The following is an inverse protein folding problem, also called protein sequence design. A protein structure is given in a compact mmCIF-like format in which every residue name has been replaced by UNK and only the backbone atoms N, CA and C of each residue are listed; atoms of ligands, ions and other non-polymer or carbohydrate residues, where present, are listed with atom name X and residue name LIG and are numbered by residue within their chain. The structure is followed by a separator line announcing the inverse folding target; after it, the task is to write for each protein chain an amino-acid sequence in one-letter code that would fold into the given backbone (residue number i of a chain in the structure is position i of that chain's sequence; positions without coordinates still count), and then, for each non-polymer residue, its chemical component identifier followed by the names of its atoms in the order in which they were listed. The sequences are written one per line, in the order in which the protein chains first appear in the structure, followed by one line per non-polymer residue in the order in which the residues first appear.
data_IF_745859577120
#
_entry.id   IF_745859577120
#
_cell.length_a   1.000
_cell.length_b   1.000
_cell.length_c   1.000
_cell.angle_alpha   90.00
_cell.angle_beta   90.00
_cell.angle_gamma   90.00
#
_symmetry.space_group_name_H-M   'P 1'
#
loop_
_entity.id
_entity.type
_entity.pdbx_description
1 polymer ?
#
# COMPACT_ATOMS: atom_id res chain seq x y z
N UNK A 1 -18.69 -1.36 21.57
CA UNK A 1 -18.58 -2.36 22.14
C UNK A 1 -19.61 -2.87 22.98
N UNK A 2 -19.40 -4.55 22.77
CA UNK A 2 -20.85 -5.17 23.47
C UNK A 2 -20.11 -5.42 25.18
N UNK A 3 -19.50 -4.74 25.95
CA UNK A 3 -18.97 -4.83 27.18
C UNK A 3 -17.60 -4.08 27.21
N UNK A 4 -17.65 -3.68 28.70
CA UNK A 4 -16.77 -2.53 28.73
C UNK A 4 -15.52 -2.96 29.25
N UNK A 5 -14.16 -3.16 28.75
CA UNK A 5 -13.05 -3.54 29.47
C UNK A 5 -12.32 -2.53 30.54
N UNK A 6 -11.49 -2.70 31.18
CA UNK A 6 -10.73 -1.99 31.87
C UNK A 6 -9.74 -1.37 31.35
N UNK A 7 -8.70 -0.04 31.23
CA UNK A 7 -7.14 -0.04 31.25
C UNK A 7 -7.16 -0.23 29.55
N UNK A 8 -8.67 0.13 28.61
CA UNK A 8 -8.38 0.29 26.92
C UNK A 8 -7.47 1.69 26.88
N UNK A 9 -6.49 1.08 26.31
CA UNK A 9 -5.85 2.94 25.03
C UNK A 9 -6.89 3.57 24.61
N UNK A 10 -6.85 4.60 24.36
CA UNK A 10 -7.94 5.66 23.55
C UNK A 10 -7.24 5.72 22.67
N UNK A 11 -8.14 5.15 21.28
CA UNK A 11 -7.40 5.39 20.19
C UNK A 11 -8.12 6.88 19.85
N UNK A 12 -6.50 7.10 18.88
CA UNK A 12 -7.34 8.17 18.05
C UNK A 12 -8.17 8.57 16.88
N UNK A 13 -8.83 9.16 16.89
CA UNK A 13 -10.17 9.21 16.04
C UNK A 13 -9.66 9.29 14.40
N UNK A 14 -10.35 9.04 13.23
CA UNK A 14 -9.72 9.45 11.73
C UNK A 14 -10.18 10.89 11.66
N UNK A 15 -9.84 11.23 10.56
CA UNK A 15 -8.06 10.75 10.35
C UNK A 15 -7.62 10.82 11.44
N UNK A 16 -6.75 9.56 11.32
CA UNK A 16 -5.64 9.39 11.55
C UNK A 16 -4.04 10.14 11.40
N UNK A 17 -2.98 10.94 12.45
CA UNK A 17 -2.20 10.58 11.52
C UNK A 17 -1.23 9.41 12.16
N UNK A 18 -1.56 8.95 13.56
CA UNK A 18 -0.66 8.49 14.85
C UNK A 18 -1.70 7.22 15.08
N UNK A 19 -1.26 6.08 15.05
CA UNK A 19 -1.96 4.75 15.03
C UNK A 19 -2.81 4.35 13.91
N UNK A 20 -2.41 4.34 12.89
CA UNK A 20 -2.43 4.18 11.42
C UNK A 20 -2.74 2.85 11.10
N UNK A 21 -3.84 2.20 10.81
CA UNK A 21 -4.04 0.76 10.31
C UNK A 21 -4.65 0.55 9.01
N UNK A 22 -3.14 -0.26 8.40
CA UNK A 22 -3.53 -0.49 7.12
C UNK A 22 -3.85 -1.96 6.96
N UNK A 23 -5.29 -2.56 6.51
CA UNK A 23 -5.73 -3.74 5.69
C UNK A 23 -5.08 -4.28 4.71
N UNK A 24 -4.84 -5.38 4.47
CA UNK A 24 -4.25 -6.25 3.30
C UNK A 24 -5.83 -6.73 3.12
N UNK A 25 -6.31 -6.38 2.05
CA UNK A 25 -7.08 -7.19 0.75
C UNK A 25 -6.05 -8.30 0.37
N UNK A 26 -6.23 -9.66 0.43
CA UNK A 26 -5.55 -10.63 0.08
C UNK A 26 -6.72 -11.06 -1.04
N UNK A 27 -7.55 -10.48 -2.22
CA UNK A 27 -7.98 -11.05 -3.54
C UNK A 27 -9.51 -11.38 -2.56
N UNK A 28 -10.26 -10.52 -1.90
CA UNK A 28 -11.17 -10.50 -1.46
C UNK A 28 -12.47 -10.24 -2.66
N UNK A 29 -13.79 -11.06 -2.99
CA UNK A 29 -14.94 -10.55 -3.43
C UNK A 29 -15.59 -9.50 -2.92
N UNK A 30 -16.37 -8.58 -4.08
CA UNK A 30 -17.40 -7.35 -3.63
C UNK A 30 -18.10 -7.35 -2.51
N UNK A 31 -18.47 -8.54 -2.29
CA UNK A 31 -19.15 -9.35 -1.30
C UNK A 31 -18.60 -8.96 0.05
N UNK A 32 -17.34 -10.06 -0.06
CA UNK A 32 -16.41 -10.01 1.59
C UNK A 32 -15.62 -8.65 1.40
N UNK A 33 -15.59 -7.42 0.75
CA UNK A 33 -15.15 -6.31 1.24
C UNK A 33 -16.21 -5.40 1.32
N UNK A 34 -17.62 -5.81 1.03
CA UNK A 34 -18.12 -4.97 1.80
C UNK A 34 -19.07 -5.70 3.63
N UNK A 35 -18.60 -7.16 3.17
CA UNK A 35 -18.76 -7.70 4.86
C UNK A 35 -17.49 -7.39 6.09
N UNK A 36 -16.16 -7.05 5.11
CA UNK A 36 -15.37 -6.38 5.80
C UNK A 36 -15.40 -5.18 6.18
N UNK A 37 -15.62 -4.24 5.36
CA UNK A 37 -16.12 -2.72 5.63
C UNK A 37 -17.13 -2.52 6.62
N UNK A 38 -18.29 -3.60 6.83
CA UNK A 38 -19.25 -3.40 7.96
C UNK A 38 -18.67 -3.77 9.18
N UNK A 39 -18.12 -4.96 9.05
CA UNK A 39 -17.74 -5.13 10.57
C UNK A 39 -16.33 -4.29 11.17
N UNK A 40 -14.93 -3.89 10.45
CA UNK A 40 -13.90 -3.62 10.23
C UNK A 40 -13.72 -2.24 10.09
N UNK A 41 -14.14 -1.36 9.37
CA UNK A 41 -14.35 -0.32 8.43
C UNK A 41 -14.28 0.95 9.16
N UNK A 42 -14.42 0.78 10.51
CA UNK A 42 -14.23 1.62 11.61
C UNK A 42 -12.67 2.04 11.98
N UNK A 43 -11.83 0.76 11.69
CA UNK A 43 -10.76 0.63 12.67
C UNK A 43 -9.56 0.36 11.15
N UNK A 44 -10.29 1.04 10.23
CA UNK A 44 -9.39 0.97 9.37
C UNK A 44 -9.15 2.13 8.60
N UNK A 45 -7.98 2.25 8.28
CA UNK A 45 -7.46 4.14 7.68
C UNK A 45 -6.87 3.64 6.15
N UNK A 46 -6.31 2.19 5.62
CA UNK A 46 -6.12 2.48 4.14
C UNK A 46 -6.54 0.57 3.99
N UNK A 47 -6.44 0.73 2.81
CA UNK A 47 -6.83 -0.40 1.78
C UNK A 47 -5.70 -0.63 1.27
N UNK A 48 -4.62 -2.26 1.40
CA UNK A 48 -3.89 -2.29 0.14
C UNK A 48 -4.58 -3.90 -0.27
N UNK A 49 -4.51 -3.39 -1.87
CA UNK A 49 -4.70 -4.84 -2.43
C UNK A 49 -3.30 -5.33 -2.99
N UNK A 50 -2.85 -6.53 -1.88
CA UNK A 50 -1.82 -7.02 -1.97
C UNK A 50 -1.75 -7.97 -3.26
N UNK A 51 -0.56 -8.36 -3.33
CA UNK A 51 -0.04 -9.22 -4.30
C UNK A 51 -0.75 -9.64 -5.92
N UNK A 52 -0.86 -8.22 -6.49
CA UNK A 52 -1.35 -8.42 -7.53
C UNK A 52 -2.63 -8.92 -7.83
N UNK A 53 -3.43 -8.74 -6.87
CA UNK A 53 -4.37 -9.64 -7.01
C UNK A 53 -5.85 -9.08 -7.31
N UNK A 54 -5.32 -7.48 -7.78
CA UNK A 54 -5.90 -6.82 -8.12
C UNK A 54 -6.28 -6.77 -10.14
N UNK A 55 -4.97 -6.98 -10.50
CA UNK A 55 -5.00 -7.95 -12.09
C UNK A 55 -5.85 -8.92 -12.38
N UNK A 56 -6.09 -10.22 -11.25
CA UNK A 56 -7.11 -11.16 -11.28
C UNK A 56 -8.01 -11.02 -10.98
N UNK A 57 -8.41 -10.07 -10.14
CA UNK A 57 -9.65 -9.80 -9.31
C UNK A 57 -10.97 -9.13 -10.42
N UNK A 58 -11.84 -10.20 -11.21
CA UNK A 58 -13.04 -10.11 -11.64
C UNK A 58 -13.91 -8.98 -11.15
N UNK A 59 -14.55 -7.95 -12.21
CA UNK A 59 -15.07 -6.93 -11.20
C UNK A 59 -14.77 -5.97 -10.61
N UNK A 60 -13.11 -5.58 -10.48
CA UNK A 60 -12.40 -4.79 -9.69
C UNK A 60 -12.91 -3.39 -9.82
N UNK A 61 -13.84 -2.74 -10.62
CA UNK A 61 -14.51 -1.42 -10.54
C UNK A 61 -15.48 -1.38 -9.33
N UNK A 62 -16.44 -2.46 -9.17
CA UNK A 62 -17.37 -3.05 -8.45
C UNK A 62 -16.64 -3.20 -6.84
N UNK A 63 -15.82 -3.72 -6.76
CA UNK A 63 -15.36 -3.98 -5.31
C UNK A 63 -14.35 -2.72 -4.87
N UNK A 64 -13.50 -2.06 -6.22
CA UNK A 64 -13.01 -0.57 -5.51
C UNK A 64 -14.15 0.65 -4.76
N UNK A 65 -15.33 0.67 -5.55
CA UNK A 65 -16.17 1.69 -5.27
C UNK A 65 -16.99 1.34 -4.00
N UNK A 66 -17.09 -0.28 -3.29
CA UNK A 66 -17.57 -0.61 -1.82
C UNK A 66 -16.48 0.31 -1.18
N UNK A 67 -14.65 0.13 -1.40
CA UNK A 67 -14.27 1.11 -0.70
C UNK A 67 -14.14 2.95 -0.51
N UNK A 68 -14.68 2.91 -2.11
CA UNK A 68 -14.98 4.53 -2.06
C UNK A 68 -16.37 5.17 -1.12
N UNK A 69 -17.26 4.11 -1.34
CA UNK A 69 -18.75 4.45 -0.54
C UNK A 69 -18.41 4.72 0.68
N UNK A 70 -17.47 3.67 1.38
CA UNK A 70 -17.17 3.53 2.52
C UNK A 70 -16.26 5.02 3.36
N UNK A 71 -15.80 5.77 2.38
CA UNK A 71 -14.61 6.66 2.24
C UNK A 71 -13.54 6.43 2.66
N UNK A 72 -12.62 5.02 2.25
CA UNK A 72 -11.78 4.25 3.07
C UNK A 72 -10.95 4.75 2.06
N UNK A 73 -9.61 5.16 2.04
CA UNK A 73 -8.54 5.05 0.79
C UNK A 73 -7.61 4.01 0.60
N UNK A 74 -7.54 3.55 -0.85
CA UNK A 74 -6.69 1.84 -1.19
C UNK A 74 -5.97 2.28 -1.94
N UNK A 75 -5.34 1.94 -2.26
CA UNK A 75 -4.03 1.75 -3.47
C UNK A 75 -3.93 -0.04 -3.60
N UNK A 76 -3.25 0.10 -4.67
CA UNK A 76 -2.34 -1.29 -5.43
C UNK A 76 -1.49 -1.89 -4.48
N UNK A 77 -0.85 -2.88 -4.18
CA UNK A 77 0.41 -2.65 -3.21
C UNK A 77 1.35 -3.21 -3.79
N UNK A 78 2.67 -3.91 -3.22
CA UNK A 78 4.25 -3.12 -4.33
C UNK A 78 4.06 -4.15 -5.33
N UNK A 79 3.65 -5.36 -4.87
CA UNK A 79 4.01 -6.57 -6.15
C UNK A 79 3.59 -6.42 -7.55
N UNK A 80 2.55 -5.42 -7.75
CA UNK A 80 1.71 -4.62 -8.96
C UNK A 80 2.71 -3.57 -9.54
N UNK A 81 3.70 -3.13 -8.69
CA UNK A 81 4.14 -2.18 -9.13
C UNK A 81 5.88 -2.64 -9.77
N UNK A 82 6.29 -4.01 -9.05
CA UNK A 82 7.29 -4.95 -9.62
C UNK A 82 6.86 -6.03 -10.86
N UNK A 83 5.80 -5.99 -10.95
CA UNK A 83 5.50 -7.15 -11.93
C UNK A 83 5.45 -5.42 -13.39
N UNK A 84 5.02 -4.68 -13.01
CA UNK A 84 4.94 -3.70 -14.25
C UNK A 84 6.74 -3.49 -14.58
N UNK A 85 7.39 -3.44 -13.43
CA UNK A 85 9.46 -2.72 -13.67
C UNK A 85 9.62 -3.56 -14.57
N UNK A 86 9.55 -5.19 -13.89
CA UNK A 86 10.58 -5.95 -14.78
C UNK A 86 9.95 -6.33 -16.05
N UNK A 87 9.04 -5.86 -16.69
CA UNK A 87 8.67 -5.28 -18.14
C UNK A 87 8.76 -4.40 -18.93
N UNK A 88 9.40 -3.56 -17.92
CA UNK A 88 9.97 -2.42 -18.58
C UNK A 88 8.46 -1.08 -18.79
N UNK A 89 7.55 -1.25 -18.39
CA UNK A 89 6.28 -1.18 -18.01
C UNK A 89 5.53 0.00 -17.19
N UNK A 90 6.84 0.71 -16.83
CA UNK A 90 6.52 2.00 -15.74
C UNK A 90 5.58 3.04 -16.33
N UNK A 91 5.85 3.47 -17.23
CA UNK A 91 4.71 4.79 -18.00
C UNK A 91 3.30 4.05 -17.71
N UNK A 92 2.85 2.38 -18.43
CA UNK A 92 1.75 1.94 -18.22
C UNK A 92 1.31 1.65 -16.78
N UNK A 93 2.03 1.20 -15.66
CA UNK A 93 2.12 1.26 -14.50
C UNK A 93 1.44 2.81 -13.75
N UNK A 94 1.35 3.95 -14.76
CA UNK A 94 1.03 5.38 -14.02
C UNK A 94 -0.39 5.17 -14.79
N UNK A 95 -0.73 4.54 -16.19
CA UNK A 95 -1.88 5.15 -16.60
C UNK A 95 -2.87 4.16 -16.01
N UNK A 96 -2.08 3.28 -15.18
CA UNK A 96 -3.26 2.03 -14.13
C UNK A 96 -3.84 2.83 -12.97
N UNK A 97 -3.22 3.59 -12.62
CA UNK A 97 -3.06 4.73 -11.42
C UNK A 97 -4.20 5.13 -12.08
N UNK A 98 -3.91 5.91 -13.11
CA UNK A 98 -4.83 7.10 -13.50
C UNK A 98 -6.14 6.85 -13.73
N UNK A 99 -6.43 5.35 -14.45
CA UNK A 99 -7.14 4.89 -15.04
C UNK A 99 -8.39 4.47 -13.70
N UNK A 100 -7.57 3.69 -12.31
CA UNK A 100 -8.34 3.41 -11.32
C UNK A 100 -8.41 4.76 -10.25
N UNK A 101 -7.96 5.81 -10.52
CA UNK A 101 -7.82 7.73 -9.23
C UNK A 101 -7.68 7.11 -8.61
N UNK A 102 -6.19 6.09 -8.26
CA UNK A 102 -5.67 5.58 -7.30
C UNK A 102 -4.95 6.66 -6.47
N UNK A 103 -5.59 7.33 -4.88
CA UNK A 103 -4.45 8.09 -4.33
C UNK A 103 -3.54 7.92 -4.27
N UNK A 104 -3.15 6.51 -4.02
CA UNK A 104 -1.54 5.95 -3.06
C UNK A 104 -0.94 5.62 -4.26
N UNK A 105 0.14 4.93 -4.22
CA UNK A 105 1.13 3.87 -4.92
C UNK A 105 1.99 3.71 -3.99
N UNK A 106 2.54 2.13 -4.11
CA UNK A 106 3.42 1.36 -3.24
C UNK A 106 4.65 0.63 -4.84
N UNK A 107 5.37 1.66 -3.90
CA UNK A 107 6.93 0.94 -4.44
C UNK A 107 7.56 -0.24 -3.55
N UNK A 108 8.08 -0.74 -4.07
CA UNK A 108 8.36 -1.88 -3.14
C UNK A 108 9.39 -3.20 -4.60
N UNK A 109 10.48 -3.62 -3.72
CA UNK A 109 11.58 -4.65 -4.49
C UNK A 109 11.66 -6.04 -3.98
N UNK A 110 10.78 -6.04 -3.40
CA UNK A 110 11.23 -6.99 -2.19
C UNK A 110 10.94 -8.69 -3.00
N UNK A 111 10.82 -8.48 -4.33
CA UNK A 111 10.36 -10.08 -5.45
C UNK A 111 11.39 -9.58 -6.75
N UNK A 112 11.89 -8.38 -6.51
CA UNK A 112 12.76 -8.30 -7.71
C UNK A 112 14.04 -7.60 -7.30
N UNK A 113 15.35 -8.07 -8.22
CA UNK A 113 16.11 -7.08 -8.19
C UNK A 113 16.10 -5.49 -8.88
N UNK A 114 16.22 -4.61 -7.78
CA UNK A 114 16.43 -3.47 -8.10
C UNK A 114 17.11 -2.66 -7.76
N UNK A 115 18.40 -1.77 -8.77
CA UNK A 115 18.84 -0.61 -7.86
C UNK A 115 18.03 0.33 -6.73
N UNK A 116 18.83 0.53 -5.91
CA UNK A 116 18.22 1.18 -4.61
C UNK A 116 17.91 2.45 -5.47
N UNK A 117 18.94 3.54 -6.20
CA UNK A 117 18.95 4.56 -6.81
C UNK A 117 17.72 4.88 -7.71
N UNK A 118 17.30 3.40 -8.63
CA UNK A 118 16.95 3.51 -9.36
C UNK A 118 15.19 3.18 -8.96
N UNK A 119 14.69 2.76 -7.83
CA UNK A 119 13.93 2.66 -7.18
C UNK A 119 13.78 4.36 -6.46
N UNK A 120 14.05 4.79 -5.59
CA UNK A 120 14.20 6.49 -5.46
C UNK A 120 13.82 7.11 -6.66
N UNK A 121 14.12 6.92 -7.91
CA UNK A 121 13.86 7.67 -8.77
C UNK A 121 12.36 7.60 -9.24
N UNK A 122 11.61 5.81 -9.11
CA UNK A 122 10.35 5.68 -9.57
C UNK A 122 9.35 6.22 -8.58
N UNK A 123 10.53 6.24 -6.98
CA UNK A 123 9.24 7.03 -6.02
C UNK A 123 9.33 8.32 -5.97
N UNK A 124 10.09 9.19 -6.43
CA UNK A 124 10.29 11.10 -7.07
C UNK A 124 9.33 11.41 -8.45
N UNK A 125 9.36 10.46 -9.09
CA UNK A 125 8.22 10.24 -10.61
C UNK A 125 6.49 10.33 -9.98
N UNK A 126 6.82 9.03 -8.98
CA UNK A 126 5.05 8.53 -8.55
C UNK A 126 4.59 9.65 -8.06
N UNK A 127 5.67 10.44 -6.85
CA UNK A 127 5.56 11.60 -6.06
C UNK A 127 5.04 12.90 -6.83
N UNK A 128 4.92 13.02 -7.92
CA UNK A 128 4.58 13.80 -9.02
C UNK A 128 2.85 13.68 -9.29
N UNK A 129 2.24 12.36 -9.26
CA UNK A 129 1.32 12.01 -9.12
C UNK A 129 0.12 11.78 -8.35
N UNK A 130 1.02 10.65 -7.22
CA UNK A 130 0.13 10.34 -6.52
C UNK A 130 1.01 10.21 -5.05
N UNK A 131 -0.09 10.22 -3.99
CA UNK A 131 1.14 9.83 -2.50
C UNK A 131 2.05 8.61 -2.57
N UNK A 132 2.65 8.69 -2.05
CA UNK A 132 3.55 7.12 -2.81
C UNK A 132 3.97 6.48 -0.74
N UNK A 133 3.74 5.61 -1.29
CA UNK A 133 4.17 4.46 -0.02
C UNK A 133 4.91 3.69 -0.25
N UNK A 134 6.89 3.19 -0.30
CA UNK A 134 7.38 3.05 0.12
C UNK A 134 7.48 1.56 1.04
N UNK A 135 8.24 0.39 0.03
CA UNK A 135 8.52 -0.92 1.08
C UNK A 135 10.15 -1.44 1.32
N UNK A 136 10.75 -1.50 2.26
CA UNK A 136 12.21 -1.53 2.46
C UNK A 136 12.09 -2.90 3.06
N UNK A 137 12.78 -4.35 2.24
CA UNK A 137 12.93 -5.28 2.84
C UNK A 137 12.90 -6.18 1.63
N UNK A 138 13.86 -7.92 2.05
CA UNK A 138 13.66 -8.39 1.00
C UNK A 138 12.37 -9.78 1.35
N UNK A 139 12.00 -10.17 0.58
CA UNK A 139 11.20 -11.12 0.90
C UNK A 139 12.14 -12.77 0.88
N UNK A 140 13.96 -12.46 0.06
CA UNK A 140 14.49 -13.58 0.51
C UNK A 140 15.11 -13.61 1.84
N UNK A 141 14.57 -14.63 2.36
CA UNK A 141 14.61 -14.52 4.05
C UNK A 141 16.73 -14.96 4.40
N UNK A 142 17.32 -15.77 3.13
CA UNK A 142 18.64 -15.54 3.14
C UNK A 142 19.14 -13.79 3.16
N UNK A 143 18.45 -13.04 2.75
CA UNK A 143 18.97 -11.61 2.57
C UNK A 143 18.78 -10.66 4.17
N UNK A 144 19.69 -10.49 5.05
CA UNK A 144 19.81 -10.49 6.30
C UNK A 144 20.22 -8.57 5.87
N UNK A 145 19.63 -7.59 6.06
CA UNK A 145 19.96 -6.33 6.31
C UNK A 145 20.32 -5.72 7.68
N UNK A 146 21.42 -5.14 8.25
CA UNK A 146 21.69 -4.78 9.24
C UNK A 146 20.62 -3.71 9.71
N UNK A 147 20.37 -3.40 10.92
CA UNK A 147 19.67 -2.00 11.47
C UNK A 147 19.94 -0.69 10.90
N UNK A 148 21.04 -0.52 10.69
CA UNK A 148 21.87 1.07 10.33
C UNK A 148 21.33 0.83 9.03
N UNK A 149 21.38 0.07 7.79
CA UNK A 149 21.19 -0.61 6.57
C UNK A 149 19.64 -0.08 6.39
N UNK A 150 18.46 -0.57 7.12
CA UNK A 150 16.89 -0.48 6.75
C UNK A 150 16.93 1.66 6.94
N UNK A 151 17.46 1.98 8.27
CA UNK A 151 17.43 3.18 8.22
C UNK A 151 17.93 3.96 6.70
N UNK A 152 18.92 3.95 6.48
CA UNK A 152 19.78 4.73 5.71
C UNK A 152 18.73 4.81 4.21
N UNK A 153 18.43 3.62 4.06
CA UNK A 153 17.36 2.92 2.66
C UNK A 153 15.96 3.88 3.50
N UNK A 154 15.57 3.59 4.07
CA UNK A 154 14.12 4.02 4.43
C UNK A 154 14.16 5.80 4.21
N UNK A 155 15.33 6.51 5.04
CA UNK A 155 15.59 7.77 4.87
C UNK A 155 15.77 8.24 3.46
N UNK A 156 16.48 7.34 2.83
CA UNK A 156 16.98 7.65 0.59
C UNK A 156 15.42 7.80 0.24
N UNK A 157 14.68 6.82 1.14
CA UNK A 157 13.08 6.88 0.23
C UNK A 157 12.12 8.16 0.77
N UNK A 158 12.71 8.19 1.75
CA UNK A 158 11.45 9.45 2.40
C UNK A 158 11.90 10.89 1.53
N UNK A 159 13.33 10.69 1.75
CA UNK A 159 14.07 11.82 0.65
C UNK A 159 13.32 12.15 -0.68
N UNK A 160 13.39 11.08 -0.74
CA UNK A 160 12.43 10.63 -2.63
C UNK A 160 11.48 10.97 -3.12
N UNK A 161 10.42 11.88 -1.81
CA UNK A 161 9.33 11.46 -1.66
C UNK A 161 8.53 10.79 -1.29
N UNK A 162 8.48 9.44 -0.45
CA UNK A 162 7.42 8.89 0.03
C UNK A 162 7.33 9.47 0.96
N UNK A 163 5.71 9.05 0.94
CA UNK A 163 5.26 9.95 2.53
C UNK A 163 5.67 8.92 3.38
N UNK A 164 5.11 7.65 3.47
CA UNK A 164 5.69 6.54 4.60
C UNK A 164 6.35 5.51 3.81
N UNK A 165 6.96 4.87 4.55
CA UNK A 165 7.85 3.55 4.57
C UNK A 165 7.72 2.31 5.28
N UNK A 166 7.09 1.39 4.91
CA UNK A 166 6.97 -0.05 5.21
C UNK A 166 8.31 -0.78 5.32
N UNK A 167 8.31 -1.66 6.41
CA UNK A 167 9.39 -2.48 6.74
C UNK A 167 9.17 -4.04 7.21
#
# INVERSE_FOLDING_TARGET
MNYVLKNIPVRTEKPRTSGFTMAMDKGLSVRQAEDFIKVCGEYVDIVKLGWATSYVTPNLDEKLNVYREANIPFYFGGTLFEAFIIRDQFDDYRKVLDKYEMPFAEVSDGSIELDHQKKCEYITKLAEQVTVLSEVGSKDAEKISPPYQWIELMQKELDAGAWKVIG
#
